data_IF_526734699575
#
_entry.id   IF_526734699575
#
_cell.length_a   1.000
_cell.length_b   1.000
_cell.length_c   1.000
_cell.angle_alpha   90.00
_cell.angle_beta   90.00
_cell.angle_gamma   90.00
#
_symmetry.space_group_name_H-M   'P 1'
#
loop_
_entity.id
_entity.type
_entity.pdbx_description
1 polymer ?
#
# COMPACT_ATOMS: atom_id res chain seq x y z
N UNK A 1 6.62 -17.64 -17.51
CA UNK A 1 5.07 -17.56 -16.20
C UNK A 1 5.02 -16.57 -15.69
N UNK A 2 4.28 -15.61 -15.48
CA UNK A 2 4.10 -14.68 -15.17
C UNK A 2 3.79 -14.81 -13.74
N UNK A 3 4.27 -14.69 -12.44
CA UNK A 3 3.60 -15.10 -11.15
C UNK A 3 2.00 -14.20 -11.39
N UNK A 4 0.95 -14.88 -10.94
CA UNK A 4 -0.07 -13.91 -10.45
C UNK A 4 -0.26 -13.58 -9.08
N UNK A 5 -0.64 -12.58 -8.90
CA UNK A 5 -1.38 -11.95 -7.50
C UNK A 5 -1.95 -12.89 -6.82
N UNK A 6 -1.84 -13.33 -5.58
CA UNK A 6 -2.37 -14.28 -4.60
C UNK A 6 -3.93 -14.13 -4.70
N UNK A 7 -4.62 -14.74 -4.90
CA UNK A 7 -6.36 -14.59 -4.45
C UNK A 7 -5.98 -13.74 -3.58
N UNK A 8 -5.21 -14.09 -2.09
CA UNK A 8 -5.78 -12.87 -0.87
C UNK A 8 -5.20 -11.67 -0.75
N UNK A 9 -4.08 -11.41 -1.99
CA UNK A 9 -4.04 -10.35 -2.29
C UNK A 9 -5.06 -9.29 -3.28
N UNK A 10 -5.42 -10.20 -4.31
CA UNK A 10 -6.76 -9.81 -5.09
C UNK A 10 -7.98 -9.45 -4.06
N UNK A 11 -8.35 -10.12 -3.12
CA UNK A 11 -9.33 -9.78 -2.21
C UNK A 11 -9.28 -8.81 -1.28
N UNK A 12 -8.15 -8.32 -1.02
CA UNK A 12 -7.41 -7.08 0.12
C UNK A 12 -7.77 -6.01 -0.89
N UNK A 13 -7.47 -6.03 -2.14
CA UNK A 13 -7.29 -4.90 -2.90
C UNK A 13 -8.74 -4.41 -3.36
N UNK A 14 -9.59 -5.15 -3.48
CA UNK A 14 -10.88 -5.16 -3.81
C UNK A 14 -11.63 -4.57 -2.71
N UNK A 15 -11.22 -4.97 -1.31
CA UNK A 15 -11.92 -4.39 -0.20
C UNK A 15 -12.02 -3.11 -0.35
N UNK A 16 -13.34 -2.30 0.61
CA UNK A 16 -13.44 -0.88 1.57
C UNK A 16 -12.90 -0.98 2.91
N UNK A 17 -12.38 -1.44 3.30
CA UNK A 17 -12.05 -2.14 4.45
C UNK A 17 -9.92 -1.46 5.05
N UNK A 18 -10.02 -0.95 5.91
CA UNK A 18 -8.51 -1.15 6.47
C UNK A 18 -7.86 -2.58 6.68
N UNK A 19 -6.27 -2.94 6.67
CA UNK A 19 -5.72 -1.43 6.20
C UNK A 19 -5.24 -0.63 5.21
N UNK A 20 -5.29 0.22 4.73
CA UNK A 20 -5.14 0.83 3.86
C UNK A 20 -4.14 0.97 3.03
N UNK A 21 -2.74 0.95 4.11
CA UNK A 21 -1.65 1.10 3.69
C UNK A 21 -1.23 0.21 4.02
N UNK A 22 0.05 -0.90 3.50
CA UNK A 22 0.60 -2.00 3.84
C UNK A 22 1.64 -2.56 2.99
N UNK A 23 2.87 -2.93 3.66
CA UNK A 23 4.01 -3.34 3.34
C UNK A 23 4.08 -4.47 2.05
N UNK A 24 4.25 -4.41 0.79
CA UNK A 24 4.53 -5.58 -0.02
C UNK A 24 6.16 -5.75 0.04
N UNK A 25 6.85 -7.31 0.71
CA UNK A 25 7.40 -7.95 0.66
C UNK A 25 8.07 -8.51 -0.91
N UNK A 26 9.43 -8.14 -1.60
CA UNK A 26 9.53 -8.36 -3.07
C UNK A 26 11.11 -9.16 -2.98
N UNK A 27 11.32 -9.89 -3.23
CA UNK A 27 12.24 -10.98 -3.39
C UNK A 27 13.40 -9.50 -4.92
N UNK A 28 14.50 -9.89 -4.39
CA UNK A 28 15.41 -8.89 -5.57
C UNK A 28 15.54 -9.44 -6.89
N UNK A 29 14.74 -10.68 -7.12
CA UNK A 29 14.81 -11.02 -8.29
C UNK A 29 13.14 -10.69 -9.00
N UNK A 30 12.47 -10.52 -7.91
CA UNK A 30 10.71 -9.83 -8.62
C UNK A 30 10.79 -8.19 -8.77
N UNK A 31 10.10 -7.87 -9.22
CA UNK A 31 9.59 -6.86 -10.04
C UNK A 31 8.12 -6.54 -9.30
N UNK A 32 7.62 -5.59 -8.04
CA UNK A 32 6.95 -5.18 -7.26
C UNK A 32 5.36 -5.31 -8.33
N UNK A 33 5.81 -4.58 -9.54
CA UNK A 33 4.29 -4.48 -10.35
C UNK A 33 3.79 -5.33 -11.29
N UNK A 34 4.80 -6.97 -11.53
CA UNK A 34 4.44 -8.19 -11.42
C UNK A 34 3.78 -9.11 -10.57
N UNK A 35 3.89 -8.27 -9.31
CA UNK A 35 3.28 -9.27 -8.12
C UNK A 35 1.70 -8.75 -7.95
N UNK A 36 1.78 -7.30 -8.58
CA UNK A 36 0.57 -6.55 -8.24
C UNK A 36 -0.61 -6.48 -9.27
N UNK A 37 -1.46 -7.28 -10.10
CA UNK A 37 -2.27 -7.09 -10.82
C UNK A 37 -3.34 -6.02 -10.27
N UNK A 38 -4.22 -5.46 -11.31
CA UNK A 38 -5.23 -4.61 -10.76
C UNK A 38 -6.18 -5.40 -11.12
N UNK A 39 -7.43 -5.85 -10.08
CA UNK A 39 -8.43 -6.48 -10.96
C UNK A 39 -9.60 -5.60 -11.37
N UNK A 40 -10.33 -5.77 -12.76
CA UNK A 40 -11.16 -5.22 -13.57
C UNK A 40 -11.48 -3.54 -12.74
N UNK A 41 -11.42 -2.93 -13.21
CA UNK A 41 -11.98 -1.35 -12.96
C UNK A 41 -11.11 -0.52 -12.26
N UNK A 42 -10.34 -1.51 -11.16
CA UNK A 42 -9.35 -0.54 -10.23
C UNK A 42 -8.27 0.31 -11.25
N UNK A 43 -7.77 1.54 -11.10
CA UNK A 43 -7.01 2.19 -11.35
C UNK A 43 -5.46 1.60 -10.29
N UNK A 44 -4.57 1.33 -11.16
CA UNK A 44 -2.95 0.87 -11.50
C UNK A 44 -2.00 1.83 -11.06
N UNK A 45 -1.65 2.73 -10.21
CA UNK A 45 -0.93 3.75 -10.38
C UNK A 45 0.46 3.26 -9.86
N UNK A 46 1.70 3.25 -10.22
CA UNK A 46 2.97 3.12 -9.49
C UNK A 46 4.21 4.41 -9.79
N UNK A 47 4.22 4.51 -8.37
CA UNK A 47 4.94 5.70 -7.97
C UNK A 47 6.41 5.14 -7.42
N UNK A 48 7.45 6.12 -8.08
CA UNK A 48 8.95 5.39 -7.84
C UNK A 48 9.13 5.69 -6.77
N UNK A 49 9.34 5.36 -5.48
CA UNK A 49 9.90 5.80 -4.03
C UNK A 49 11.88 6.20 -4.00
N UNK A 50 12.05 5.73 -5.06
CA UNK A 50 13.66 6.66 -5.66
C UNK A 50 13.22 8.30 -5.88
N UNK A 51 12.08 8.34 -6.18
CA UNK A 51 11.95 10.01 -6.83
C UNK A 51 11.71 10.64 -5.06
N UNK A 52 11.20 9.96 -4.07
CA UNK A 52 10.44 10.50 -3.70
C UNK A 52 10.83 10.79 -2.41
N UNK A 53 12.30 11.78 -2.21
CA UNK A 53 13.17 11.33 -1.09
C UNK A 53 13.03 12.76 -0.24
N UNK A 54 12.63 13.38 -0.84
CA UNK A 54 11.88 14.48 -0.13
C UNK A 54 10.32 15.33 -0.41
N UNK A 55 9.58 15.94 0.38
CA UNK A 55 8.22 16.51 -0.10
C UNK A 55 8.51 16.65 -0.86
N UNK A 56 9.18 18.15 -2.02
CA UNK A 56 8.84 18.51 -3.36
C UNK A 56 8.86 17.66 -4.21
N UNK A 57 9.81 16.61 -4.09
CA UNK A 57 10.04 15.48 -5.37
C UNK A 57 8.95 14.45 -5.22
N UNK A 58 8.40 14.11 -4.00
CA UNK A 58 7.31 13.01 -3.46
C UNK A 58 6.48 13.68 -4.20
N UNK A 59 5.92 15.13 -4.17
CA UNK A 59 4.58 16.40 -4.35
C UNK A 59 4.71 16.21 -6.31
N UNK A 60 5.80 15.53 -6.86
CA UNK A 60 6.12 15.87 -8.06
C UNK A 60 6.06 14.65 -8.89
N UNK A 61 6.47 13.56 -7.98
CA UNK A 61 6.23 12.61 -8.22
C UNK A 61 4.91 11.35 -8.13
N UNK A 62 4.04 12.17 -7.36
CA UNK A 62 2.81 12.09 -7.00
C UNK A 62 1.99 12.58 -8.16
N UNK A 63 1.83 14.06 -8.23
CA UNK A 63 1.61 14.22 -9.59
C UNK A 63 1.47 13.94 -10.56
N UNK A 64 3.05 13.51 -11.26
CA UNK A 64 3.14 12.56 -12.25
C UNK A 64 2.27 11.29 -12.71
N UNK A 65 2.02 10.56 -11.14
CA UNK A 65 1.70 9.13 -11.26
C UNK A 65 0.44 9.09 -11.42
N UNK A 66 -0.54 10.23 -10.59
CA UNK A 66 -1.79 10.43 -10.72
C UNK A 66 -2.36 11.11 -11.61
N UNK A 67 -1.25 11.94 -12.41
CA UNK A 67 -2.01 12.58 -13.40
C UNK A 67 -2.68 13.64 -12.97
N UNK A 68 -2.26 14.59 -11.67
CA UNK A 68 -2.88 15.69 -11.23
C UNK A 68 -3.32 16.97 -11.88
N UNK A 69 -3.92 17.61 -11.88
CA UNK A 69 -4.14 18.84 -12.51
C UNK A 69 -2.89 20.20 -12.30
N UNK A 70 -2.90 20.66 -13.11
CA UNK A 70 -1.89 21.81 -13.22
C UNK A 70 -2.20 22.55 -12.36
N UNK A 71 -3.07 22.96 -11.24
CA UNK A 71 -3.50 24.05 -10.52
C UNK A 71 -3.07 23.06 -8.98
N UNK A 72 -2.39 22.13 -8.71
CA UNK A 72 -1.32 21.22 -7.98
C UNK A 72 -0.65 21.97 -7.08
N UNK A 73 -0.80 22.50 -5.80
CA UNK A 73 -0.24 23.37 -5.00
C UNK A 73 1.35 22.91 -4.56
N UNK A 74 1.66 21.53 -4.76
CA UNK A 74 3.09 21.32 -4.28
C UNK A 74 3.03 21.51 -3.25
N UNK A 75 2.45 21.28 -1.92
CA UNK A 75 2.70 20.94 -0.62
C UNK A 75 1.48 20.13 0.16
N UNK A 76 1.42 19.48 1.25
CA UNK A 76 0.48 18.88 2.11
C UNK A 76 -0.25 18.42 2.00
N UNK A 77 -1.30 19.71 2.12
CA UNK A 77 -2.61 20.25 2.05
C UNK A 77 -3.30 19.75 0.65
N UNK A 78 -2.19 20.15 -0.25
CA UNK A 78 -2.83 20.01 -1.84
C UNK A 78 -2.40 18.88 -2.15
N UNK A 79 -1.63 17.63 -1.53
CA UNK A 79 -1.53 16.07 -1.93
C UNK A 79 -2.56 15.50 -1.08
N UNK A 80 -2.82 15.63 0.27
CA UNK A 80 -4.19 15.51 1.05
C UNK A 80 -5.24 16.10 0.44
N UNK A 81 -5.62 17.03 -0.25
CA UNK A 81 -6.85 17.71 -1.29
C UNK A 81 -6.90 16.61 -2.33
N UNK A 82 -6.08 16.17 -2.75
CA UNK A 82 -6.16 15.74 -4.61
C UNK A 82 -6.01 13.94 -3.92
N UNK A 83 -5.70 13.31 -3.11
CA UNK A 83 -5.78 11.88 -2.85
C UNK A 83 -7.45 11.84 -2.52
N UNK A 84 -7.79 12.72 -1.94
CA UNK A 84 -8.86 12.99 -1.12
C UNK A 84 -10.43 13.03 -2.52
N UNK A 85 -9.59 13.27 -3.51
CA UNK A 85 -10.79 13.85 -4.91
C UNK A 85 -10.26 13.71 -5.95
N UNK A 86 -10.10 12.50 -6.56
CA UNK A 86 -9.57 12.20 -7.83
C UNK A 86 -10.43 12.03 -9.14
N UNK A 87 -11.33 13.13 -9.16
CA UNK A 87 -12.75 13.21 -10.20
C UNK A 87 -12.11 13.38 -11.61
N UNK A 88 -10.26 13.42 -11.73
CA UNK A 88 -10.05 13.24 -13.39
C UNK A 88 -9.61 12.36 -13.91
N UNK A 89 -9.34 11.57 -12.58
CA UNK A 89 -8.76 10.03 -12.52
C UNK A 89 -10.02 8.99 -12.51
N UNK A 90 -11.22 8.75 -13.27
CA UNK A 90 -12.17 8.07 -12.64
C UNK A 90 -11.70 6.64 -12.93
N UNK A 91 -12.25 5.73 -11.48
CA UNK A 91 -11.77 4.58 -11.44
C UNK A 91 -13.02 3.69 -10.59
N UNK A 92 -13.56 2.27 -10.16
CA UNK A 92 -14.18 1.85 -9.48
C UNK A 92 -13.23 1.88 -8.36
N UNK A 93 -12.10 1.92 -7.82
CA UNK A 93 -11.12 1.96 -6.87
C UNK A 93 -9.78 2.24 -7.29
N UNK A 94 -8.97 2.33 -6.49
CA UNK A 94 -7.27 2.48 -6.54
C UNK A 94 -6.17 1.98 -6.19
N UNK A 95 -5.45 1.92 -6.82
CA UNK A 95 -4.46 1.15 -6.11
C UNK A 95 -3.11 1.76 -6.07
N UNK A 96 -2.29 2.17 -5.31
CA UNK A 96 -0.76 2.76 -5.49
C UNK A 96 0.36 2.10 -5.22
N UNK A 97 1.27 1.86 -5.74
CA UNK A 97 1.92 0.83 -6.15
C UNK A 97 3.26 1.90 -5.70
N UNK A 98 4.04 2.12 -4.72
CA UNK A 98 4.70 2.59 -4.62
C UNK A 98 6.31 1.43 -4.55
N UNK A 99 7.33 1.79 -5.09
CA UNK A 99 8.37 1.10 -5.35
C UNK A 99 9.70 1.61 -5.17
N UNK A 100 10.44 1.10 -4.84
CA UNK A 100 11.74 1.45 -4.05
C UNK A 100 11.17 2.14 -2.67
N UNK A 101 10.73 1.46 -2.03
CA UNK A 101 9.14 2.11 -0.64
C UNK A 101 10.73 2.86 0.59
N UNK A 102 11.62 2.30 0.64
CA UNK A 102 12.81 2.70 1.71
C UNK A 102 13.39 3.88 1.31
N UNK A 103 13.82 3.94 0.24
CA UNK A 103 13.72 5.80 -0.39
C UNK A 103 13.27 6.64 0.01
N UNK A 104 11.45 6.58 0.28
CA UNK A 104 10.64 7.58 0.41
C UNK A 104 11.12 8.06 1.80
N UNK A 105 11.40 9.83 1.57
CA UNK A 105 11.62 10.26 2.38
C UNK A 105 12.80 9.59 3.60
N UNK A 106 13.89 8.87 3.51
CA UNK A 106 14.58 7.74 4.16
C UNK A 106 15.29 8.96 5.00
N UNK A 107 15.17 10.17 5.28
CA UNK A 107 16.27 10.78 5.55
C UNK A 107 15.09 11.97 7.05
N UNK A 108 14.21 12.01 6.62
CA UNK A 108 13.09 12.56 7.54
C UNK A 108 11.46 11.88 8.15
N UNK A 109 11.81 11.49 9.22
CA UNK A 109 10.97 10.42 9.78
C UNK A 109 9.33 11.16 9.90
N UNK A 110 9.41 12.47 10.34
CA UNK A 110 8.24 13.56 10.60
C UNK A 110 7.40 13.62 9.35
N UNK A 111 8.31 13.90 8.27
CA UNK A 111 7.76 13.98 6.99
C UNK A 111 7.12 12.53 6.50
N UNK A 112 8.07 11.74 6.84
CA UNK A 112 7.07 10.13 6.39
C UNK A 112 5.64 10.00 6.84
N UNK A 113 5.93 10.27 8.35
CA UNK A 113 4.88 10.45 8.97
C UNK A 113 3.25 10.85 9.08
N UNK A 114 3.45 12.18 8.49
CA UNK A 114 2.68 13.31 7.53
C UNK A 114 2.28 12.19 6.26
N UNK A 115 3.44 12.36 5.92
CA UNK A 115 2.81 11.27 4.18
C UNK A 115 1.58 10.12 4.30
N UNK A 116 2.37 9.11 5.23
CA UNK A 116 1.63 7.98 5.82
C UNK A 116 0.36 7.73 6.51
N UNK A 117 0.06 9.04 7.17
CA UNK A 117 -1.00 9.72 8.33
C UNK A 117 -2.14 10.11 6.58
N UNK A 118 -1.54 10.75 5.63
CA UNK A 118 -2.41 11.95 4.77
C UNK A 118 -3.50 10.41 3.86
N UNK A 119 -2.19 8.97 3.46
CA UNK A 119 -2.61 7.95 3.07
C UNK A 119 -3.78 7.19 3.31
N UNK A 120 -3.75 7.14 4.84
CA UNK A 120 -4.29 6.67 5.94
C UNK A 120 -5.75 7.04 5.74
N UNK A 121 -6.03 8.70 5.87
CA UNK A 121 -6.59 9.39 5.68
C UNK A 121 -7.69 9.00 4.59
N UNK A 122 -6.86 9.64 3.44
CA UNK A 122 -7.53 8.91 1.40
C UNK A 122 -8.16 7.87 1.63
N UNK A 123 -7.25 6.70 2.09
CA UNK A 123 -7.88 5.66 2.05
C UNK A 123 -8.97 5.36 3.07
N UNK A 124 -9.03 5.97 4.29
CA UNK A 124 -10.67 6.21 5.20
C UNK A 124 -11.52 7.19 4.44
N UNK A 125 -11.69 7.74 4.19
CA UNK A 125 -12.35 8.55 2.91
C UNK A 125 -12.91 7.95 2.19
N UNK A 126 -12.07 7.14 1.10
CA UNK A 126 -12.69 6.46 0.14
C UNK A 126 -13.08 5.25 0.56
N UNK A 127 -12.77 4.22 1.37
CA UNK A 127 -13.28 3.07 2.21
C UNK A 127 -14.30 3.04 2.61
N UNK A 128 -14.84 4.29 3.47
CA UNK A 128 -16.23 4.61 3.94
C UNK A 128 -17.27 5.39 3.27
N UNK A 129 -16.79 6.10 1.93
CA UNK A 129 -17.46 7.19 0.78
C UNK A 129 -17.88 8.24 1.66
N UNK A 130 -18.41 8.87 0.89
CA UNK A 130 -19.27 10.14 1.39
C UNK A 130 -20.70 10.04 1.21
N UNK A 131 -21.87 10.95 2.68
CA UNK A 131 -22.79 10.97 2.23
C UNK A 131 -23.29 12.71 2.14
N UNK A 132 -24.36 13.10 1.53
CA UNK A 132 -24.80 14.57 0.97
C UNK A 132 -24.54 14.33 -0.18
N UNK A 133 -24.41 16.11 -0.35
CA UNK A 133 -24.10 16.43 -1.15
C UNK A 133 -23.26 16.36 -2.11
N UNK A 134 -22.71 15.70 -3.25
CA UNK A 134 -21.60 14.77 -3.92
C UNK A 134 -21.23 13.48 -3.57
N UNK A 135 -22.24 12.65 -3.00
CA UNK A 135 -22.31 11.53 -2.37
C UNK A 135 -21.50 10.64 -3.51
N UNK A 136 -20.67 9.50 -2.44
CA UNK A 136 -19.66 8.78 -2.78
C UNK A 136 -19.60 7.10 -2.12
N UNK A 137 -20.27 6.37 -3.55
CA UNK A 137 -20.09 4.78 -2.19
C UNK A 137 -18.86 4.93 -2.04
N UNK A 138 -18.39 3.68 -1.14
CA UNK A 138 -17.51 3.07 -0.48
C UNK A 138 -16.63 2.76 -1.91
N UNK A 139 -14.96 2.85 -1.66
CA UNK A 139 -14.50 2.56 -3.00
C UNK A 139 -12.80 1.69 -2.34
N UNK A 140 -12.65 1.19 -3.05
CA UNK A 140 -11.20 0.16 -2.34
C UNK A 140 -10.21 1.35 -3.00
N UNK A 141 -9.33 2.15 -2.21
CA UNK A 141 -8.16 2.96 -1.76
C UNK A 141 -7.02 2.12 -1.12
N UNK A 142 -6.16 1.48 -1.79
CA UNK A 142 -4.83 1.06 -1.39
C UNK A 142 -3.50 1.34 -1.72
N UNK A 143 -2.68 1.54 -0.93
CA UNK A 143 -1.60 1.77 -0.93
C UNK A 143 -0.38 0.27 -0.25
N UNK A 144 0.54 0.06 -1.32
CA UNK A 144 1.70 -0.89 -0.85
C UNK A 144 2.71 -0.26 -1.59
N UNK A 145 3.69 -0.67 0.01
CA UNK A 145 4.79 0.07 -0.24
C UNK A 145 5.88 -1.44 -0.22
N UNK A 146 6.59 -1.34 -1.52
CA UNK A 146 7.04 -2.69 -2.10
C UNK A 146 8.80 -2.54 -1.42
N UNK A 147 8.97 -3.23 -0.98
CA UNK A 147 10.49 -3.13 -0.46
C UNK A 147 10.82 -4.92 -0.01
N UNK A 148 12.16 -4.64 -0.23
CA UNK A 148 13.17 -6.17 -0.18
C UNK A 148 12.82 -6.53 1.71
N UNK A 149 13.61 -7.89 1.58
CA UNK A 149 13.70 -8.21 3.25
C UNK A 149 14.42 -7.53 3.91
N UNK A 150 15.91 -6.87 2.88
CA UNK A 150 16.93 -6.64 2.97
C UNK A 150 16.78 -5.00 3.58
N UNK A 151 15.95 -4.06 2.64
CA UNK A 151 15.20 -2.59 2.88
C UNK A 151 14.57 -2.38 3.93
N UNK A 152 13.58 -3.69 3.99
CA UNK A 152 12.53 -3.35 5.38
C UNK A 152 13.39 -3.21 6.64
N UNK A 153 14.69 -3.61 6.80
CA UNK A 153 15.28 -3.10 8.29
C UNK A 153 16.07 -2.18 7.96
N UNK A 154 15.90 -1.20 7.23
CA UNK A 154 16.54 0.28 7.01
C UNK A 154 15.70 1.62 7.59
N UNK A 155 14.65 1.40 8.04
CA UNK A 155 13.62 2.25 8.67
C UNK A 155 12.99 1.18 9.55
N UNK A 156 13.16 2.29 10.69
CA UNK A 156 12.94 1.73 12.05
C UNK A 156 11.34 1.29 12.53
N UNK A 157 10.51 2.29 11.82
CA UNK A 157 9.08 2.04 11.93
C UNK A 157 8.92 2.04 10.45
N UNK A 158 7.55 1.16 10.26
CA UNK A 158 6.86 1.19 9.07
C UNK A 158 5.55 2.35 8.92
N UNK A 159 5.06 2.18 10.60
CA UNK A 159 4.03 2.77 10.49
C UNK A 159 2.72 1.50 10.14
N UNK A 160 2.81 0.49 9.31
CA UNK A 160 2.09 -0.33 8.50
C UNK A 160 2.59 -1.82 8.90
N UNK A 161 1.99 -3.06 8.53
CA UNK A 161 2.02 -4.55 8.67
C UNK A 161 2.30 -4.85 7.30
N UNK A 162 2.93 -6.16 7.21
CA UNK A 162 3.04 -6.94 5.91
C UNK A 162 2.30 -7.42 5.32
N UNK A 163 1.90 -7.42 3.98
CA UNK A 163 0.96 -8.43 3.11
C UNK A 163 2.04 -9.50 2.46
N UNK A 164 1.96 -11.16 2.79
CA UNK A 164 2.77 -11.46 1.44
C UNK A 164 1.78 -11.76 0.01
N UNK A 165 2.53 -11.07 -1.08
CA UNK A 165 1.99 -11.29 -2.41
C UNK A 165 2.17 -13.09 -2.49
N UNK A 166 2.83 -14.08 -1.75
CA UNK A 166 2.84 -15.24 -2.36
C UNK A 166 1.56 -16.02 -1.28
N UNK A 167 0.50 -17.18 -1.35
CA UNK A 167 0.00 -17.76 -0.77
C UNK A 167 1.03 -18.38 0.89
N UNK A 168 0.77 -18.03 1.57
CA UNK A 168 1.20 -18.07 3.05
C UNK A 168 1.55 -19.75 3.16
N UNK A 169 2.74 -20.30 2.86
CA UNK A 169 2.97 -21.68 2.91
C UNK A 169 2.83 -21.92 4.16
N UNK A 170 1.49 -22.21 4.65
CA UNK A 170 1.17 -23.19 5.87
C UNK A 170 2.34 -23.48 6.85
N UNK A 171 2.86 -22.31 7.73
CA UNK A 171 3.45 -22.79 8.73
C UNK A 171 2.43 -23.84 9.45
N UNK A 172 3.37 -25.28 9.35
CA UNK A 172 2.59 -26.31 9.63
C UNK A 172 3.58 -26.51 11.08
N UNK A 173 2.99 -26.11 11.63
CA UNK A 173 3.35 -26.26 13.36
C UNK A 173 2.67 -27.34 13.91
N UNK A 174 3.22 -28.52 13.65
CA UNK A 174 2.61 -29.49 13.84
C UNK A 174 2.56 -29.39 15.74
N UNK A 175 1.78 -30.32 16.52
CA UNK A 175 1.62 -30.37 18.09
C UNK A 175 2.30 -31.27 18.00
N UNK A 176 3.58 -30.66 19.19
CA UNK A 176 4.43 -32.11 19.88
C UNK A 176 3.07 -32.67 20.96
N UNK A 177 2.97 -33.94 19.97
CA UNK A 177 2.60 -34.87 20.98
C UNK A 177 3.16 -35.37 22.65
N UNK A 178 2.40 -35.14 23.71
CA UNK A 178 3.42 -35.18 25.01
C UNK A 178 3.18 -36.81 25.15
N UNK A 179 5.04 -36.92 25.56
CA UNK A 179 5.31 -38.42 25.53
C UNK A 179 4.52 -38.83 26.69
N UNK A 180 4.04 -40.36 26.92
CA UNK A 180 3.28 -40.69 27.98
C UNK A 180 4.55 -41.20 28.96
N UNK A 181 4.54 -40.56 29.77
CA UNK A 181 5.53 -41.52 31.45
C UNK A 181 4.89 -42.65 31.65
N UNK A 182 5.60 -43.49 32.39
CA UNK A 182 5.54 -44.84 32.55
C UNK A 182 4.15 -44.69 33.96
N UNK A 183 3.08 -45.62 34.33
CA UNK A 183 2.77 -45.81 35.02
C UNK A 183 3.69 -46.54 35.77
N UNK A 184 3.33 -45.92 37.13
CA UNK A 184 3.74 -46.69 38.84
C UNK A 184 3.05 -48.36 39.22
N UNK A 185 3.63 -49.13 39.43
CA UNK A 185 3.45 -50.66 39.67
C UNK A 185 2.66 -50.62 40.97
#
# INVERSE_FOLDING_TARGET
>A
MTPKSTPALTAYLQSTKAPWTSLLIVTAEQRAESLVHSPPGLALKVIKGRLCKTPATLFAEFARALEFPDYFGHNWDALEECLADLEWLPAKGYILLITDAASVLSNDETEYETFLEILCDAGEAWGSGRAGMGARRATPFHVLFAVSERERIQRAHWGMNAINAEPNRKTNTRPRQPKRGPSPS
#
